data_IF_918265456105
#
_entry.id   IF_918265456105
#
_cell.length_a   1.000
_cell.length_b   1.000
_cell.length_c   1.000
_cell.angle_alpha   90.00
_cell.angle_beta   90.00
_cell.angle_gamma   90.00
#
_symmetry.space_group_name_H-M   'P 1'
#
loop_
_entity.id
_entity.type
_entity.pdbx_description
1 polymer ?
#
# COMPACT_ATOMS: atom_id res chain seq x y z
N UNK A 1 -29.28 3.71 -8.06
CA UNK A 1 -29.27 4.43 -6.92
C UNK A 1 -28.38 5.27 -7.13
N UNK A 2 -28.45 6.43 -6.20
CA UNK A 2 -27.50 7.90 -6.20
C UNK A 2 -26.55 7.60 -5.30
N UNK A 3 -25.07 7.85 -5.36
CA UNK A 3 -23.69 8.07 -4.60
C UNK A 3 -24.32 9.44 -3.68
N UNK A 4 -24.06 9.45 -2.42
CA UNK A 4 -23.85 10.66 -1.61
C UNK A 4 -22.76 11.32 -1.67
N UNK A 5 -22.78 12.53 -1.38
CA UNK A 5 -21.57 13.55 -1.21
C UNK A 5 -20.62 13.68 -0.27
N UNK A 6 -19.84 13.26 0.21
CA UNK A 6 -19.05 13.18 0.91
C UNK A 6 -17.75 12.14 0.68
N UNK A 7 -16.84 11.34 1.74
CA UNK A 7 -15.77 10.88 2.23
C UNK A 7 -16.17 9.38 2.62
N UNK A 8 -15.71 8.46 2.20
CA UNK A 8 -15.44 7.03 3.18
C UNK A 8 -13.72 6.21 3.29
N UNK A 9 -13.57 5.74 4.17
CA UNK A 9 -12.30 5.15 4.57
C UNK A 9 -13.03 3.33 4.13
N UNK A 10 -12.02 2.65 3.80
CA UNK A 10 -12.41 0.99 3.76
C UNK A 10 -10.89 0.31 3.99
N UNK A 11 -10.47 -0.55 5.00
CA UNK A 11 -9.65 -1.31 5.28
C UNK A 11 -9.87 -2.72 4.81
N UNK A 12 -9.11 -3.50 4.33
CA UNK A 12 -8.80 -5.03 4.29
C UNK A 12 -7.62 -5.34 4.53
N UNK A 13 -7.60 -6.91 4.84
CA UNK A 13 -5.94 -7.22 4.50
C UNK A 13 -5.48 -8.10 2.98
N UNK A 14 -4.75 -7.75 2.79
CA UNK A 14 -3.97 -8.28 1.41
C UNK A 14 -3.39 -8.73 1.79
N UNK A 15 -2.84 -9.99 0.91
CA UNK A 15 -1.20 -10.72 0.99
C UNK A 15 -0.17 -10.05 1.96
N UNK A 16 0.26 -8.90 1.23
CA UNK A 16 1.51 -8.40 1.84
C UNK A 16 1.08 -7.62 3.38
N UNK A 17 0.11 -7.34 3.49
CA UNK A 17 -1.08 -6.63 4.89
C UNK A 17 -1.85 -5.81 4.82
N UNK A 18 -1.97 -4.79 5.30
CA UNK A 18 -3.55 -4.13 5.33
C UNK A 18 -3.46 -3.02 4.47
N UNK A 19 -4.29 -2.84 3.38
CA UNK A 19 -4.73 -2.05 2.28
C UNK A 19 -5.81 -0.99 2.71
N UNK A 20 -5.58 0.09 2.56
CA UNK A 20 -6.67 1.32 2.97
C UNK A 20 -6.77 1.54 1.34
N UNK A 21 -8.48 2.18 1.28
CA UNK A 21 -9.07 2.96 0.16
C UNK A 21 -9.67 3.99 1.15
N UNK A 22 -9.12 5.29 0.70
CA UNK A 22 -9.92 6.84 1.14
C UNK A 22 -10.61 7.29 -0.25
N UNK A 23 -12.01 7.26 -0.44
CA UNK A 23 -12.50 7.73 -1.35
C UNK A 23 -13.60 8.93 -1.56
N UNK A 24 -13.66 9.87 -2.55
CA UNK A 24 -14.49 11.00 -1.93
C UNK A 24 -15.43 11.18 -3.07
N UNK A 25 -16.75 11.42 -3.10
CA UNK A 25 -17.83 11.79 -3.62
C UNK A 25 -18.20 12.97 -4.20
N UNK A 26 -18.79 13.22 -5.21
CA UNK A 26 -19.36 14.12 -5.54
C UNK A 26 -20.01 14.44 -6.91
N UNK A 27 -21.24 14.74 -6.60
CA UNK A 27 -21.62 14.97 -7.93
C UNK A 27 -21.96 13.43 -8.85
N UNK A 28 -22.54 12.75 -7.66
CA UNK A 28 -23.18 11.48 -7.97
C UNK A 28 -21.61 10.49 -8.99
N UNK A 29 -20.59 10.62 -8.45
CA UNK A 29 -19.64 10.52 -9.11
C UNK A 29 -17.86 10.23 -7.74
N UNK A 30 -17.19 9.31 -8.49
CA UNK A 30 -15.91 9.43 -7.33
C UNK A 30 -15.23 10.72 -7.77
N UNK A 31 -14.53 11.53 -6.98
CA UNK A 31 -13.90 12.92 -7.00
C UNK A 31 -12.58 12.22 -7.08
N UNK A 32 -12.28 11.34 -6.02
CA UNK A 32 -11.03 11.19 -5.71
C UNK A 32 -10.95 9.84 -4.86
N UNK A 33 -9.89 9.09 -5.22
CA UNK A 33 -9.82 7.47 -5.20
C UNK A 33 -8.27 7.30 -4.54
N UNK A 34 -8.10 7.41 -3.41
CA UNK A 34 -6.37 6.93 -2.83
C UNK A 34 -6.60 6.13 -2.30
N UNK A 35 -5.22 4.84 -3.20
CA UNK A 35 -5.24 3.57 -2.03
C UNK A 35 -3.82 4.00 -1.92
N UNK A 36 -3.69 3.09 -0.30
CA UNK A 36 -2.53 2.91 0.19
C UNK A 36 -2.20 0.99 0.35
N UNK A 37 -0.99 0.76 -0.90
CA UNK A 37 -1.07 -0.40 -0.33
C UNK A 37 0.10 -0.82 0.46
N UNK A 38 -0.06 -2.21 1.52
CA UNK A 38 1.01 -2.29 2.44
C UNK A 38 2.29 -2.19 2.29
N UNK A 39 2.66 -2.56 0.56
CA UNK A 39 4.48 -1.97 0.48
C UNK A 39 4.58 -0.55 0.63
N UNK A 40 3.68 0.41 0.05
CA UNK A 40 3.89 1.99 1.08
C UNK A 40 4.63 1.72 2.03
N UNK A 41 3.98 1.41 3.29
CA UNK A 41 4.56 1.31 4.60
C UNK A 41 5.42 0.78 4.64
N UNK A 42 5.86 -0.76 4.38
CA UNK A 42 6.96 -1.11 4.25
C UNK A 42 8.10 -1.61 4.16
N UNK A 43 8.23 -0.50 2.75
CA UNK A 43 9.16 -0.20 1.64
C UNK A 43 10.75 0.47 2.88
N UNK A 44 10.08 1.40 3.96
CA UNK A 44 11.76 1.76 4.16
C UNK A 44 11.94 0.28 4.99
N UNK A 45 11.14 -0.58 6.08
CA UNK A 45 11.91 -2.02 6.20
C UNK A 45 12.83 -2.82 5.97
N UNK A 46 12.88 -2.79 4.39
CA UNK A 46 14.48 -3.15 3.75
C UNK A 46 15.37 -2.47 4.14
N UNK A 47 15.50 -1.24 4.39
CA UNK A 47 16.95 -0.26 5.07
C UNK A 47 17.67 -1.02 5.90
N UNK A 48 16.40 -1.65 7.30
CA UNK A 48 16.86 -2.00 8.12
C UNK A 48 17.12 -3.63 8.33
N UNK A 49 16.37 -4.01 7.71
CA UNK A 49 16.53 -5.34 7.45
C UNK A 49 17.73 -6.12 6.82
N UNK A 50 18.66 -4.59 5.63
CA UNK A 50 19.88 -5.54 5.34
C UNK A 50 21.14 -5.22 6.01
N UNK A 51 20.97 -4.09 7.24
CA UNK A 51 22.29 -3.87 8.17
C UNK A 51 22.31 -5.46 8.54
N UNK A 52 23.96 -4.97 8.85
CA UNK A 52 24.83 -6.21 9.32
C UNK A 52 24.80 -7.74 8.49
N UNK A 53 24.17 -7.88 7.25
CA UNK A 53 24.35 -8.62 6.31
C UNK A 53 25.23 -8.88 5.36
N UNK A 54 25.42 -9.90 4.34
CA UNK A 54 26.18 -9.85 3.35
C UNK A 54 25.45 -9.32 1.87
N UNK A 55 26.03 -8.92 1.16
CA UNK A 55 25.13 -8.70 -0.33
C UNK A 55 24.97 -9.57 -0.64
N UNK A 56 25.26 -10.65 -0.87
CA UNK A 56 24.03 -11.89 -1.47
C UNK A 56 22.53 -12.02 -0.54
N UNK A 57 22.60 -11.58 0.78
CA UNK A 57 21.14 -11.74 1.10
C UNK A 57 20.12 -11.00 1.16
N UNK A 58 20.56 -9.67 0.13
CA UNK A 58 19.43 -8.92 -0.34
C UNK A 58 18.43 -9.32 -1.02
N UNK A 59 18.51 -10.31 -2.17
CA UNK A 59 17.87 -10.79 -2.81
C UNK A 59 16.38 -11.96 -2.30
N UNK A 60 16.93 -12.41 -0.90
CA UNK A 60 16.20 -13.12 -0.31
C UNK A 60 15.51 -12.32 0.96
N UNK A 61 15.82 -11.21 1.36
CA UNK A 61 15.40 -10.11 2.28
C UNK A 61 14.49 -9.43 1.65
N UNK A 62 14.57 -8.76 0.48
CA UNK A 62 13.56 -8.46 -0.48
C UNK A 62 12.31 -9.30 -0.83
N UNK A 63 12.82 -10.31 -0.97
CA UNK A 63 11.76 -11.69 -1.40
C UNK A 63 10.92 -11.71 -0.28
N UNK A 64 11.33 -11.76 1.15
CA UNK A 64 10.62 -12.04 2.18
C UNK A 64 9.54 -11.09 2.74
N UNK A 65 9.74 -9.68 2.17
CA UNK A 65 8.89 -9.26 2.39
C UNK A 65 7.73 -8.98 0.96
N UNK A 66 8.21 -9.32 -0.22
CA UNK A 66 7.05 -9.56 -1.09
C UNK A 66 6.68 -8.60 -1.67
N UNK A 67 7.63 -7.17 -1.46
CA UNK A 67 7.35 -5.40 -1.72
C UNK A 67 6.63 -5.01 -3.11
N UNK A 68 5.63 -4.83 -3.62
CA UNK A 68 5.44 -4.04 -4.90
C UNK A 68 5.75 -2.73 -4.96
N UNK A 69 6.30 -2.27 -6.22
CA UNK A 69 6.68 -0.92 -6.76
C UNK A 69 5.36 -0.73 -7.00
N UNK A 70 4.67 -0.32 -7.56
CA UNK A 70 3.28 0.12 -8.12
C UNK A 70 2.89 0.17 -7.11
N UNK A 71 2.67 -0.69 -5.73
CA UNK A 71 1.89 -0.38 -4.72
C UNK A 71 2.71 0.65 -4.14
N UNK A 72 4.04 0.89 -3.66
CA UNK A 72 4.83 2.15 -3.38
C UNK A 72 4.56 3.00 -3.67
N UNK A 73 4.04 3.45 -5.52
CA UNK A 73 4.45 4.10 -5.89
C UNK A 73 2.86 5.23 -6.16
N UNK A 74 1.90 4.40 -5.47
CA UNK A 74 0.88 4.87 -5.69
C UNK A 74 0.08 5.80 -4.69
#
# INVERSE_FOLDING_TARGET
DKIPDGHALGICEAPRGETIYWIRTSGNKIERCKVRDPSFCNWLSIEYAVLDNIVPDFPIINKSLSLSYSGNDM
#
